data_IF_306974869346
#
_entry.id   IF_306974869346
#
_cell.length_a   1.000
_cell.length_b   1.000
_cell.length_c   1.000
_cell.angle_alpha   90.00
_cell.angle_beta   90.00
_cell.angle_gamma   90.00
#
_symmetry.space_group_name_H-M   'P 1'
#
loop_
_entity.id
_entity.type
_entity.pdbx_description
1 polymer ?
#
# COMPACT_ATOMS: atom_id res chain seq x y z
N UNK A 1 30.49 10.31 26.24
CA UNK A 1 29.53 11.60 25.82
C UNK A 1 28.14 10.25 26.58
N UNK A 2 26.81 11.73 27.03
CA UNK A 2 26.21 11.11 27.62
C UNK A 2 25.07 10.10 26.78
N UNK A 3 24.08 9.61 27.55
CA UNK A 3 22.91 8.58 27.53
C UNK A 3 21.92 9.60 27.21
N UNK A 4 20.78 8.84 26.26
CA UNK A 4 19.37 9.44 26.15
C UNK A 4 18.45 8.10 26.12
N UNK A 5 18.47 7.58 27.22
CA UNK A 5 17.41 6.55 27.25
C UNK A 5 16.13 7.58 27.53
N UNK A 6 15.55 7.49 26.99
CA UNK A 6 13.76 7.77 26.70
C UNK A 6 12.97 6.51 27.11
N UNK A 7 12.69 5.89 28.47
CA UNK A 7 11.93 5.52 29.13
C UNK A 7 10.62 5.35 28.99
N UNK A 8 9.98 4.60 28.20
CA UNK A 8 8.25 4.86 28.43
C UNK A 8 8.38 3.83 29.35
N UNK A 9 8.14 4.19 30.56
CA UNK A 9 7.32 3.46 31.42
C UNK A 9 6.20 3.27 31.42
N UNK A 10 5.68 2.23 30.95
CA UNK A 10 4.23 1.58 31.48
C UNK A 10 4.03 0.56 32.66
N UNK A 11 4.11 1.61 33.33
CA UNK A 11 3.46 0.75 34.81
C UNK A 11 2.08 0.45 34.38
N UNK A 12 1.87 -1.13 34.57
CA UNK A 12 0.22 -1.93 35.14
C UNK A 12 0.73 -2.71 35.91
N UNK A 13 0.87 -2.90 37.09
CA UNK A 13 -0.12 -3.49 37.89
C UNK A 13 -0.42 -5.12 37.83
N UNK A 14 -0.34 -5.49 39.09
CA UNK A 14 -0.13 -6.96 39.81
C UNK A 14 -1.67 -7.50 39.53
N UNK A 15 -1.56 -8.41 38.31
CA UNK A 15 -2.76 -9.36 38.56
C UNK A 15 -1.93 -10.87 37.81
N UNK A 16 -1.84 -11.78 38.77
CA UNK A 16 -2.20 -13.38 38.63
C UNK A 16 -0.98 -13.85 36.83
N UNK A 17 0.20 -14.67 37.36
CA UNK A 17 0.86 -14.69 36.52
C UNK A 17 0.41 -14.96 34.74
N UNK A 18 0.31 -13.29 33.90
CA UNK A 18 -0.26 -13.14 32.50
C UNK A 18 0.44 -14.58 31.73
N UNK A 19 -0.33 -15.39 31.17
CA UNK A 19 -0.11 -16.40 30.39
C UNK A 19 0.89 -15.51 29.49
N UNK A 20 2.58 -16.81 28.93
CA UNK A 20 3.06 -15.76 28.16
C UNK A 20 2.66 -15.83 27.01
N UNK A 21 3.15 -14.12 26.33
CA UNK A 21 2.33 -13.87 24.68
C UNK A 21 1.90 -15.16 23.73
N UNK A 22 3.14 -15.34 23.83
CA UNK A 22 3.12 -16.35 22.56
C UNK A 22 1.92 -17.80 22.66
N UNK A 23 1.67 -18.30 24.11
CA UNK A 23 0.99 -19.17 24.14
C UNK A 23 -0.82 -18.73 23.92
N UNK A 24 -0.70 -17.41 24.37
CA UNK A 24 -2.30 -16.71 23.47
C UNK A 24 -2.11 -17.05 21.93
N UNK A 25 -1.12 -16.14 21.62
CA UNK A 25 -1.10 -16.26 19.90
C UNK A 25 -1.04 -17.72 19.63
N UNK A 26 -0.09 -18.71 19.52
CA UNK A 26 -0.10 -19.92 19.66
C UNK A 26 -2.12 -20.84 19.90
N UNK A 27 -2.61 -20.61 20.64
CA UNK A 27 -3.80 -20.83 21.22
C UNK A 27 -4.86 -20.11 19.98
N UNK A 28 -4.78 -19.09 19.85
CA UNK A 28 -5.67 -18.28 18.57
C UNK A 28 -5.05 -18.80 17.24
N UNK A 29 -3.98 -19.47 17.12
CA UNK A 29 -3.74 -19.99 15.45
C UNK A 29 -4.06 -20.81 15.86
N UNK A 30 -4.74 -21.82 16.41
CA UNK A 30 -5.12 -23.42 17.26
C UNK A 30 -6.44 -23.26 16.75
N UNK A 31 -7.13 -22.38 17.49
CA UNK A 31 -8.67 -21.73 17.48
C UNK A 31 -9.12 -21.56 15.45
N UNK A 32 -7.99 -20.27 15.12
CA UNK A 32 -8.25 -20.29 13.78
C UNK A 32 -6.78 -19.41 12.96
N UNK A 33 -6.11 -20.84 12.53
CA UNK A 33 -5.03 -19.99 11.67
C UNK A 33 -4.74 -18.56 10.77
N UNK A 34 -6.71 -18.27 10.45
CA UNK A 34 -6.75 -17.23 9.84
C UNK A 34 -6.30 -16.31 10.07
N UNK A 35 -6.00 -15.75 11.75
CA UNK A 35 -5.39 -15.15 12.58
C UNK A 35 -3.99 -14.24 12.64
N UNK A 36 -3.46 -15.17 12.13
CA UNK A 36 -1.94 -14.89 11.54
C UNK A 36 -1.78 -13.82 10.68
N UNK A 37 -3.02 -13.52 10.07
CA UNK A 37 -2.80 -12.27 8.69
C UNK A 37 -2.94 -10.75 10.03
N UNK A 38 -3.43 -10.56 11.26
CA UNK A 38 -4.05 -9.99 12.51
C UNK A 38 -2.59 -9.56 12.73
N UNK A 39 -1.71 -10.55 12.96
CA UNK A 39 -0.57 -10.12 14.02
C UNK A 39 0.45 -9.73 13.46
N UNK A 40 0.95 -8.37 14.85
CA UNK A 40 1.89 -7.70 14.62
C UNK A 40 3.63 -8.55 14.08
N UNK A 41 4.38 -7.70 13.49
CA UNK A 41 5.62 -8.14 13.69
C UNK A 41 6.40 -8.90 14.87
N UNK A 42 6.03 -8.17 15.84
CA UNK A 42 6.35 -8.73 17.29
C UNK A 42 5.68 -10.07 17.93
N UNK A 43 4.40 -9.83 17.42
CA UNK A 43 3.26 -11.12 17.64
C UNK A 43 4.15 -12.44 16.80
N UNK A 44 4.48 -11.88 15.60
CA UNK A 44 5.53 -13.27 14.20
C UNK A 44 7.20 -13.62 15.59
N UNK A 45 7.63 -12.70 15.81
CA UNK A 45 9.15 -12.67 16.23
C UNK A 45 8.66 -13.59 18.09
N UNK A 46 7.69 -13.23 19.13
CA UNK A 46 7.44 -14.18 20.22
C UNK A 46 6.77 -15.84 19.60
N UNK A 47 6.27 -15.89 18.14
CA UNK A 47 6.16 -17.27 17.91
C UNK A 47 7.44 -17.93 17.73
N UNK A 48 8.65 -17.34 16.97
CA UNK A 48 9.68 -17.61 16.11
C UNK A 48 10.68 -17.91 17.41
N UNK A 49 10.57 -17.01 18.32
CA UNK A 49 11.72 -17.13 19.55
C UNK A 49 11.42 -18.43 20.17
N UNK A 50 10.27 -19.21 20.20
CA UNK A 50 9.60 -20.33 21.65
C UNK A 50 10.15 -21.49 21.20
N UNK A 51 10.50 -22.59 21.69
CA UNK A 51 10.99 -23.95 21.03
C UNK A 51 10.40 -24.53 20.17
N UNK A 52 10.47 -25.19 19.44
CA UNK A 52 9.47 -25.71 17.91
C UNK A 52 8.47 -27.04 18.90
N UNK A 53 9.01 -27.87 19.57
CA UNK A 53 8.05 -28.51 20.27
C UNK A 53 7.34 -28.21 21.58
N UNK A 54 6.92 -26.88 21.61
CA UNK A 54 6.56 -26.13 22.78
C UNK A 54 5.48 -25.23 21.98
N UNK A 55 5.62 -25.06 20.89
CA UNK A 55 4.81 -24.49 19.57
C UNK A 55 3.77 -25.67 19.11
N UNK A 56 4.44 -26.41 18.92
CA UNK A 56 3.78 -27.74 18.55
C UNK A 56 2.89 -28.14 19.25
N UNK A 57 3.11 -28.62 20.47
CA UNK A 57 2.44 -28.97 21.45
C UNK A 57 1.11 -27.75 21.36
N UNK A 58 1.46 -27.14 22.08
CA UNK A 58 0.30 -25.54 21.88
C UNK A 58 -0.58 -25.60 21.09
N UNK A 59 -0.30 -25.45 19.40
CA UNK A 59 -1.34 -25.31 18.23
C UNK A 59 -1.64 -26.73 18.00
N UNK A 60 -1.18 -27.86 18.25
CA UNK A 60 -1.73 -29.30 18.61
C UNK A 60 -1.10 -29.60 16.95
N UNK A 61 -0.07 -29.10 15.90
CA UNK A 61 0.51 -29.58 15.12
C UNK A 61 2.11 -30.42 15.04
N UNK A 62 2.01 -31.42 14.29
CA UNK A 62 2.93 -32.24 14.33
C UNK A 62 4.65 -31.11 14.10
N UNK A 63 5.62 -31.34 15.01
CA UNK A 63 6.63 -30.39 15.13
C UNK A 63 7.74 -29.97 13.60
N UNK A 64 7.70 -31.06 13.06
CA UNK A 64 8.06 -30.40 11.59
C UNK A 64 7.12 -29.63 10.88
N UNK A 65 5.85 -29.74 10.90
CA UNK A 65 4.76 -28.54 10.60
C UNK A 65 5.29 -26.88 11.43
N UNK A 66 5.32 -27.40 12.65
CA UNK A 66 5.62 -25.84 13.70
C UNK A 66 7.38 -25.46 13.21
N UNK A 67 8.19 -26.35 12.71
CA UNK A 67 9.53 -25.90 12.32
C UNK A 67 8.89 -25.29 10.55
N UNK A 68 8.00 -25.83 9.79
CA UNK A 68 7.89 -25.29 8.61
C UNK A 68 7.06 -23.74 9.00
N UNK A 69 5.83 -23.94 10.04
CA UNK A 69 5.38 -22.17 10.20
C UNK A 69 6.11 -21.33 10.68
N UNK A 70 7.23 -21.90 11.85
CA UNK A 70 8.64 -20.67 12.10
C UNK A 70 9.19 -20.53 11.37
N UNK A 71 9.69 -21.34 10.13
CA UNK A 71 10.93 -20.75 8.61
C UNK A 71 9.88 -20.01 7.98
N UNK A 72 8.11 -19.94 7.66
CA UNK A 72 7.43 -19.42 7.00
C UNK A 72 7.37 -17.78 7.67
N UNK A 73 7.14 -17.64 8.65
CA UNK A 73 6.94 -16.61 9.64
C UNK A 73 8.04 -15.47 9.70
N UNK A 74 9.55 -16.34 9.64
CA UNK A 74 11.30 -15.54 9.34
C UNK A 74 10.98 -15.39 8.14
N UNK A 75 10.81 -15.85 7.27
CA UNK A 75 11.10 -15.53 6.00
C UNK A 75 9.84 -13.96 5.23
N UNK A 76 8.29 -13.79 6.13
CA UNK A 76 7.64 -13.21 6.38
C UNK A 76 8.10 -11.70 7.11
N UNK A 77 8.82 -11.88 7.99
CA UNK A 77 9.92 -10.91 8.62
C UNK A 77 10.82 -10.10 7.87
N UNK A 78 11.73 -11.13 7.61
CA UNK A 78 12.66 -10.98 6.55
C UNK A 78 12.33 -10.20 5.05
N UNK A 79 11.39 -10.31 4.40
CA UNK A 79 10.64 -9.96 3.33
C UNK A 79 10.04 -8.29 3.53
N UNK A 80 9.61 -8.01 4.57
CA UNK A 80 8.95 -6.74 5.35
C UNK A 80 10.02 -5.58 5.39
N UNK A 81 11.48 -6.44 6.43
CA UNK A 81 12.47 -5.64 6.58
C UNK A 81 12.98 -5.39 4.85
N UNK A 82 12.99 -5.98 3.85
CA UNK A 82 13.54 -5.91 2.81
C UNK A 82 12.74 -4.48 1.83
N UNK A 83 11.96 -4.75 1.75
CA UNK A 83 10.66 -3.64 1.60
C UNK A 83 11.01 -2.51 2.40
N UNK A 84 11.23 -2.51 3.70
CA UNK A 84 11.66 -1.38 4.44
C UNK A 84 12.19 -0.66 3.60
N UNK A 85 13.46 -1.50 3.88
CA UNK A 85 15.01 -1.28 3.27
C UNK A 85 15.13 -0.83 1.97
N UNK A 86 14.80 -1.54 0.94
CA UNK A 86 14.32 -0.54 -0.59
C UNK A 86 13.66 0.40 -0.64
N UNK A 87 12.55 1.13 0.49
CA UNK A 87 11.49 2.33 0.22
C UNK A 87 12.53 3.30 0.95
N UNK A 88 13.16 3.04 1.67
CA UNK A 88 14.30 3.89 2.75
C UNK A 88 15.34 4.70 1.42
N UNK A 89 15.96 3.47 0.99
CA UNK A 89 17.26 3.50 -0.41
C UNK A 89 16.58 4.53 -1.04
N UNK A 90 15.11 4.42 -2.32
CA UNK A 90 14.42 4.91 -3.15
C UNK A 90 14.13 6.39 -2.29
N UNK A 91 13.82 6.58 -1.67
CA UNK A 91 13.69 7.55 -0.88
C UNK A 91 14.60 9.00 -0.45
N UNK A 92 16.05 8.05 -0.32
CA UNK A 92 16.81 8.99 -0.43
C UNK A 92 17.42 9.07 -1.92
N UNK A 93 17.37 8.28 -2.71
CA UNK A 93 17.71 8.39 -4.29
C UNK A 93 16.88 9.96 -4.63
N UNK A 94 15.41 9.45 -4.62
CA UNK A 94 14.72 10.94 -5.08
C UNK A 94 14.90 12.13 -4.20
N UNK A 95 15.39 12.19 -3.32
CA UNK A 95 15.91 13.36 -2.09
C UNK A 95 16.93 14.12 -2.68
N UNK A 96 18.32 13.24 -3.33
CA UNK A 96 19.24 13.57 -4.30
C UNK A 96 18.82 13.83 -5.23
N UNK A 97 17.91 13.57 -6.17
CA UNK A 97 17.84 14.09 -7.25
C UNK A 97 16.90 15.29 -6.98
N UNK A 98 15.85 15.81 -6.11
CA UNK A 98 15.98 16.85 -5.73
C UNK A 98 16.60 17.72 -5.30
N UNK A 99 17.52 17.84 -4.49
CA UNK A 99 18.93 18.13 -4.16
C UNK A 99 19.43 18.73 -5.19
N UNK A 100 19.61 18.16 -6.08
CA UNK A 100 20.49 18.52 -7.58
C UNK A 100 19.83 19.09 -8.59
N UNK A 101 18.52 19.17 -8.34
CA UNK A 101 17.58 20.63 -8.70
C UNK A 101 17.57 21.80 -8.61
N UNK A 102 17.41 22.15 -7.02
CA UNK A 102 17.30 23.13 -6.38
C UNK A 102 18.39 24.23 -6.33
N UNK A 103 19.47 23.87 -6.76
CA UNK A 103 20.71 25.15 -7.21
C UNK A 103 20.75 26.41 -8.09
N UNK A 104 19.41 26.17 -8.64
CA UNK A 104 19.46 27.50 -10.15
C UNK A 104 17.73 27.57 -10.11
N UNK A 105 17.27 28.36 -9.28
CA UNK A 105 15.65 29.33 -10.01
C UNK A 105 15.10 30.02 -8.88
N UNK A 106 16.07 31.16 -8.30
CA UNK A 106 15.53 32.28 -7.58
C UNK A 106 14.95 33.45 -8.73
N UNK A 107 13.48 33.55 -8.49
CA UNK A 107 12.68 34.75 -9.52
C UNK A 107 11.47 33.89 -10.19
N UNK A 108 10.72 34.10 -10.83
CA UNK A 108 9.88 35.51 -10.43
C UNK A 108 8.44 35.20 -9.99
N UNK A 109 8.09 35.99 -9.13
CA UNK A 109 6.36 36.61 -8.99
C UNK A 109 5.52 36.37 -10.47
N UNK A 110 3.92 35.40 -10.06
CA UNK A 110 3.18 36.39 -10.86
C UNK A 110 1.73 35.79 -9.99
N UNK A 111 1.04 36.79 -9.70
CA UNK A 111 -0.52 36.77 -9.12
C UNK A 111 -1.59 36.36 -10.37
N UNK A 112 -2.18 35.85 -10.04
CA UNK A 112 -3.53 36.25 -10.77
C UNK A 112 -4.82 34.73 -10.03
N UNK A 113 -5.19 35.21 -8.82
CA UNK A 113 -6.91 34.79 -8.32
C UNK A 113 -7.72 34.51 -9.73
N UNK A 114 -8.29 33.30 -9.71
CA UNK A 114 -9.85 33.29 -9.86
C UNK A 114 -10.77 32.36 -9.71
N UNK A 115 -11.78 32.28 -8.81
CA UNK A 115 -12.99 31.11 -8.34
C UNK A 115 -13.35 30.53 -9.10
N UNK A 116 -13.93 29.47 -8.96
CA UNK A 116 -15.44 28.66 -8.96
C UNK A 116 -15.96 27.56 -10.06
N UNK A 117 -16.32 26.63 -9.38
CA UNK A 117 -17.56 25.99 -9.27
C UNK A 117 -17.54 25.72 -10.93
N UNK A 118 -18.35 23.70 -10.36
CA UNK A 118 -18.01 23.04 -11.17
C UNK A 118 -19.33 22.86 -12.39
N UNK A 119 -19.08 21.87 -13.57
CA UNK A 119 -20.07 21.43 -14.19
C UNK A 119 -19.59 20.82 -15.58
N UNK A 120 -20.31 20.25 -16.17
CA UNK A 120 -19.28 18.60 -16.88
C UNK A 120 -18.37 18.79 -17.88
N UNK A 121 -17.03 17.68 -17.74
CA UNK A 121 -16.38 17.39 -18.31
C UNK A 121 -16.16 18.03 -19.81
N UNK A 122 -15.72 18.80 -20.61
CA UNK A 122 -15.94 19.15 -21.36
C UNK A 122 -14.17 18.70 -21.98
N UNK A 123 -14.38 18.01 -23.21
CA UNK A 123 -12.71 17.24 -23.97
C UNK A 123 -11.58 18.53 -24.01
N UNK A 124 -11.13 18.71 -22.97
CA UNK A 124 -9.94 19.41 -22.72
C UNK A 124 -8.41 19.03 -23.00
N UNK A 125 -7.50 19.67 -23.16
CA UNK A 125 -6.37 19.44 -23.15
C UNK A 125 -5.80 18.60 -21.52
N UNK A 126 -5.50 17.81 -21.53
CA UNK A 126 -4.79 16.80 -20.32
C UNK A 126 -4.22 18.18 -19.40
N UNK A 127 -4.16 18.12 -17.99
CA UNK A 127 -3.83 19.24 -17.52
C UNK A 127 -2.06 18.95 -17.22
N UNK A 128 -1.49 19.83 -17.09
CA UNK A 128 0.17 20.14 -16.79
C UNK A 128 0.45 18.83 -16.10
N UNK A 129 -0.03 18.51 -15.08
CA UNK A 129 0.39 17.59 -14.00
C UNK A 129 -0.05 16.18 -14.46
N UNK A 130 -0.57 16.25 -15.33
CA UNK A 130 -1.30 14.51 -15.82
C UNK A 130 0.24 14.05 -17.05
N UNK A 131 0.43 15.13 -17.44
CA UNK A 131 1.77 14.81 -18.41
C UNK A 131 2.81 14.83 -17.80
N UNK A 132 2.75 15.50 -16.44
CA UNK A 132 4.28 14.87 -16.00
C UNK A 132 4.08 14.04 -15.18
N UNK A 133 3.49 13.11 -14.90
CA UNK A 133 2.76 12.33 -14.52
C UNK A 133 3.43 10.86 -15.42
N UNK A 134 2.47 11.12 -16.28
CA UNK A 134 2.47 10.46 -17.53
C UNK A 134 4.04 10.17 -18.03
N UNK A 135 5.00 11.32 -18.20
CA UNK A 135 6.23 11.37 -18.88
C UNK A 135 7.26 10.83 -17.69
N UNK A 136 7.16 10.97 -16.25
CA UNK A 136 8.17 10.88 -15.20
C UNK A 136 7.97 9.42 -14.40
N UNK A 137 7.11 8.21 -14.91
CA UNK A 137 7.13 7.32 -13.72
C UNK A 137 6.67 5.90 -15.21
N UNK A 138 7.33 4.69 -14.67
CA UNK A 138 7.16 3.76 -15.31
C UNK A 138 5.98 3.07 -15.57
N UNK A 139 5.00 3.33 -14.43
CA UNK A 139 3.43 2.59 -14.66
C UNK A 139 2.74 4.13 -13.92
N UNK A 140 2.18 5.00 -15.04
CA UNK A 140 1.80 6.18 -14.90
C UNK A 140 0.49 6.15 -14.21
N UNK A 141 0.06 4.83 -15.14
CA UNK A 141 -1.75 5.19 -14.29
C UNK A 141 -2.11 4.09 -12.98
N UNK A 142 -0.80 3.96 -12.64
CA UNK A 142 -1.16 3.84 -11.43
C UNK A 142 -1.18 4.91 -10.26
N UNK A 143 -0.37 6.10 -10.57
CA UNK A 143 -0.56 7.20 -9.69
C UNK A 143 -1.71 8.43 -10.18
N UNK A 144 -2.49 7.76 -11.34
CA UNK A 144 -3.87 8.66 -11.64
C UNK A 144 -4.76 8.72 -11.29
N UNK A 145 -5.69 9.72 -11.10
CA UNK A 145 -6.88 9.10 -10.40
C UNK A 145 -8.06 8.60 -11.47
N UNK A 146 -9.08 8.43 -10.68
CA UNK A 146 -10.08 7.36 -12.43
C UNK A 146 -10.59 8.67 -13.03
N UNK A 147 -10.56 9.77 -12.93
CA UNK A 147 -11.13 10.96 -13.60
C UNK A 147 -10.14 11.03 -14.32
N UNK A 148 -8.67 11.28 -13.58
CA UNK A 148 -7.58 11.43 -14.93
C UNK A 148 -7.27 10.01 -15.86
N UNK A 149 -7.62 8.93 -15.55
CA UNK A 149 -7.62 7.85 -16.13
C UNK A 149 -8.32 7.81 -17.26
N UNK A 150 -9.96 8.31 -17.16
CA UNK A 150 -10.99 8.42 -17.78
C UNK A 150 -10.64 9.80 -19.43
N UNK A 151 -9.94 10.69 -18.60
CA UNK A 151 -9.28 11.71 -19.31
C UNK A 151 -7.82 11.26 -20.26
N UNK A 152 -6.91 10.48 -19.73
CA UNK A 152 -6.31 10.05 -20.81
C UNK A 152 -6.67 8.86 -21.76
N UNK A 153 -7.56 7.74 -21.73
CA UNK A 153 -8.05 7.09 -22.34
C UNK A 153 -9.24 7.82 -23.23
N UNK A 154 -9.64 8.54 -23.14
CA UNK A 154 -10.46 9.76 -23.99
C UNK A 154 -9.78 10.81 -24.86
N UNK A 155 -8.60 10.51 -24.50
CA UNK A 155 -7.42 11.92 -25.31
C UNK A 155 -7.50 11.34 -26.71
N UNK A 156 -7.14 12.01 -27.97
CA UNK A 156 -6.56 11.19 -29.11
C UNK A 156 -5.29 10.81 -28.93
N UNK A 157 -4.85 9.36 -29.32
CA UNK A 157 -3.58 9.73 -29.37
C UNK A 157 -2.12 10.47 -29.88
N UNK A 158 -2.69 10.91 -31.41
CA UNK A 158 -1.87 11.91 -31.95
C UNK A 158 -1.56 12.90 -31.20
N UNK A 159 -2.17 13.49 -30.63
CA UNK A 159 -2.41 14.62 -29.48
C UNK A 159 -1.64 13.93 -28.26
N UNK A 160 -1.65 13.11 -27.90
CA UNK A 160 -1.28 12.69 -26.71
C UNK A 160 0.15 12.01 -27.23
N UNK A 161 0.82 11.77 -28.17
CA UNK A 161 2.03 11.60 -28.82
C UNK A 161 2.69 13.24 -28.64
N UNK A 162 1.88 13.73 -29.49
CA UNK A 162 2.55 15.40 -29.00
C UNK A 162 2.71 15.58 -28.00
N UNK A 163 2.11 15.34 -27.11
CA UNK A 163 1.89 15.93 -25.26
C UNK A 163 2.89 15.99 -24.87
N UNK A 164 3.10 13.97 -25.20
CA UNK A 164 4.53 13.44 -24.23
C UNK A 164 5.99 13.10 -25.45
N UNK A 165 6.05 13.92 -26.52
CA UNK A 165 7.07 13.83 -27.19
C UNK A 165 7.30 12.15 -27.07
N UNK A 166 6.42 11.36 -27.57
CA UNK A 166 6.28 9.71 -27.65
C UNK A 166 6.14 8.93 -28.67
N UNK A 167 6.37 8.05 -28.88
CA UNK A 167 6.35 7.22 -30.23
C UNK A 167 4.79 6.66 -30.34
N UNK A 168 4.18 6.86 -31.23
CA UNK A 168 2.28 6.32 -31.33
C UNK A 168 2.26 4.63 -30.30
N UNK A 169 3.45 4.07 -30.83
CA UNK A 169 3.30 2.52 -29.74
C UNK A 169 3.48 2.74 -28.47
N UNK A 170 4.37 3.48 -28.19
CA UNK A 170 4.44 3.62 -26.84
C UNK A 170 3.08 4.59 -26.28
N UNK A 171 2.27 5.57 -26.89
CA UNK A 171 1.50 6.21 -26.82
C UNK A 171 0.07 4.71 -26.29
N UNK A 172 0.19 4.16 -27.39
CA UNK A 172 -1.13 2.95 -27.52
C UNK A 172 -1.02 2.23 -26.20
N UNK A 173 0.42 1.66 -26.31
CA UNK A 173 0.85 0.70 -24.93
C UNK A 173 -0.06 1.41 -23.47
N UNK A 174 0.10 2.55 -23.68
CA UNK A 174 0.07 3.86 -22.52
C UNK A 174 -1.36 3.60 -22.25
N UNK A 175 -2.00 4.11 -23.10
CA UNK A 175 -3.51 4.42 -23.39
C UNK A 175 -4.43 2.53 -23.12
N UNK A 176 -3.44 1.49 -22.93
CA UNK A 176 -3.85 -0.40 -22.73
C UNK A 176 -3.78 -0.28 -21.80
N UNK A 177 -2.94 0.55 -21.06
CA UNK A 177 -2.72 0.36 -19.72
C UNK A 177 -3.76 1.03 -18.58
N UNK A 178 -3.70 2.40 -19.00
CA UNK A 178 -4.38 2.93 -18.66
C UNK A 178 -5.91 2.56 -18.57
N UNK A 179 -6.55 2.06 -19.64
CA UNK A 179 -7.59 1.53 -19.64
C UNK A 179 -8.06 -0.07 -18.70
N UNK A 180 -6.80 -0.56 -19.09
CA UNK A 180 -6.67 -2.00 -18.20
C UNK A 180 -6.85 -1.79 -16.38
N UNK A 181 -6.12 -0.46 -16.15
CA UNK A 181 -6.35 -0.34 -14.95
C UNK A 181 -7.39 0.30 -14.18
N UNK A 182 -8.05 1.35 -15.14
CA UNK A 182 -10.09 1.63 -15.04
C UNK A 182 -10.97 0.47 -14.81
N UNK A 183 -10.22 -0.14 -15.51
CA UNK A 183 -11.42 -1.93 -15.63
C UNK A 183 -11.19 -2.22 -14.58
N UNK A 184 -10.42 -2.73 -13.89
CA UNK A 184 -10.13 -3.53 -12.86
C UNK A 184 -10.53 -2.33 -11.66
N UNK A 185 -10.39 -0.96 -11.30
CA UNK A 185 -10.74 -0.33 -10.03
C UNK A 185 -12.60 -0.18 -10.22
N UNK A 186 -13.07 0.05 -11.54
CA UNK A 186 -14.42 -0.09 -11.87
C UNK A 186 -14.81 -1.72 -11.00
N UNK A 187 -14.32 -2.66 -11.90
CA UNK A 187 -14.33 -4.31 -11.23
C UNK A 187 -14.80 -4.41 -9.37
N UNK A 188 -13.20 -3.72 -8.79
CA UNK A 188 -13.33 -3.77 -7.80
C UNK A 188 -14.51 -3.00 -7.18
N UNK A 189 -14.77 -1.52 -7.32
CA UNK A 189 -15.94 -0.79 -6.82
C UNK A 189 -17.37 -1.73 -6.78
N UNK A 190 -17.43 -2.38 -8.03
CA UNK A 190 -18.88 -2.95 -8.12
C UNK A 190 -18.69 -4.05 -7.27
N UNK A 191 -17.47 -4.82 -6.94
CA UNK A 191 -17.73 -6.01 -6.12
C UNK A 191 -17.74 -5.87 -4.37
N UNK A 192 -17.19 -4.48 -4.15
CA UNK A 192 -17.67 -4.07 -2.78
C UNK A 192 -18.76 -3.33 -2.38
N UNK A 193 -19.44 -2.49 -3.77
CA UNK A 193 -21.45 -2.25 -4.08
C UNK A 193 -22.19 -3.43 -3.47
N UNK A 194 -21.44 -5.23 -4.42
CA UNK A 194 -22.43 -5.96 -3.79
C UNK A 194 -22.22 -6.63 -2.74
N UNK A 195 -21.25 -6.71 -2.04
CA UNK A 195 -21.00 -7.17 -0.78
C UNK A 195 -21.72 -6.08 0.04
N UNK A 196 -21.53 -4.84 0.17
CA UNK A 196 -22.23 -3.88 0.86
C UNK A 196 -23.78 -3.97 0.94
N UNK A 197 -24.56 -4.41 -0.46
CA UNK A 197 -25.99 -4.35 -0.44
C UNK A 197 -26.23 -5.81 -0.25
N UNK A 198 -25.40 -6.45 -0.25
CA UNK A 198 -25.39 -7.94 0.59
C UNK A 198 -25.63 -8.25 2.10
N UNK A 199 -24.69 -7.60 2.47
CA UNK A 199 -24.38 -7.06 3.95
C UNK A 199 -25.56 -6.48 4.53
N UNK A 200 -26.46 -5.41 4.03
CA UNK A 200 -27.39 -4.07 4.26
C UNK A 200 -28.41 -5.19 4.50
N UNK A 201 -28.55 -6.01 3.26
CA UNK A 201 -29.71 -7.06 2.95
C UNK A 201 -29.63 -8.12 4.51
N UNK A 202 -28.50 -8.49 4.53
CA UNK A 202 -28.12 -9.27 5.81
C UNK A 202 -29.04 -8.71 6.94
N UNK A 203 -28.52 -7.40 7.33
CA UNK A 203 -28.88 -7.03 8.98
C UNK A 203 -30.35 -6.54 9.00
N UNK A 204 -30.93 -6.17 7.53
CA UNK A 204 -32.19 -6.29 7.60
C UNK A 204 -33.37 -7.39 7.68
N UNK A 205 -32.62 -8.60 7.53
CA UNK A 205 -33.70 -9.29 7.97
C UNK A 205 -32.98 -10.68 8.99
N UNK A 206 -32.42 -10.15 9.98
CA UNK A 206 -32.38 -10.09 11.15
C UNK A 206 -33.52 -10.01 12.03
N UNK A 207 -34.42 -10.69 12.87
CA UNK A 207 -35.71 -10.85 13.64
C UNK A 207 -35.36 -10.01 14.94
#
# INVERSE_FOLDING_TARGET
MWLTQESVEQDDVDSSNPLPRWKVLAAQLRQNLSNIILFSEADFQALIDVQTEDLSREIAIPVVKAEMLKSTLQGLLDRREEERQSKELLELYIKAMNKDGTEEASMDETDSEASRQGEPSKKGPLSSSVITILRGKRAPYLSLSNEQLEAVCAQNPEALSMALNQGAEHIENLQAACAGELQKRSEQVQCMNSLSSASQAKRQNLP
#
